data_IF_633645656909
#
_entry.id   IF_633645656909
#
_cell.length_a   1.000
_cell.length_b   1.000
_cell.length_c   1.000
_cell.angle_alpha   90.00
_cell.angle_beta   90.00
_cell.angle_gamma   90.00
#
_symmetry.space_group_name_H-M   'P 1'
#
loop_
_entity.id
_entity.type
_entity.pdbx_description
1 polymer ?
#
# COMPACT_ATOMS: atom_id res chain seq x y z
N UNK A 1 18.91 -14.53 14.71
CA UNK A 1 17.63 -14.80 13.69
C UNK A 1 16.95 -13.86 14.45
N UNK A 2 16.69 -12.58 13.93
CA UNK A 2 15.65 -11.74 14.11
C UNK A 2 14.10 -12.03 13.99
N UNK A 3 13.37 -12.14 14.70
CA UNK A 3 11.68 -12.34 14.19
C UNK A 3 11.56 -11.01 13.24
N UNK A 4 11.80 -10.11 13.19
CA UNK A 4 11.15 -9.35 11.99
C UNK A 4 11.93 -9.49 10.45
N UNK A 5 13.32 -10.63 10.64
CA UNK A 5 13.70 -11.11 9.40
C UNK A 5 12.96 -12.73 9.25
N UNK A 6 12.58 -12.99 10.52
CA UNK A 6 11.35 -14.28 10.08
C UNK A 6 10.45 -13.67 9.34
N UNK A 7 9.66 -13.02 9.72
CA UNK A 7 8.40 -12.10 9.06
C UNK A 7 8.46 -12.19 8.38
N UNK A 8 9.26 -11.34 7.42
CA UNK A 8 9.76 -11.09 5.88
C UNK A 8 9.50 -12.24 5.01
N UNK A 9 10.81 -12.62 5.67
CA UNK A 9 11.22 -13.97 4.69
C UNK A 9 9.86 -15.07 4.23
N UNK A 10 8.84 -15.43 5.69
CA UNK A 10 7.97 -15.84 5.55
C UNK A 10 6.49 -15.15 4.65
N UNK A 11 6.72 -13.71 4.48
CA UNK A 11 6.08 -13.03 3.38
C UNK A 11 6.23 -13.05 2.37
N UNK A 12 7.84 -13.20 1.60
CA UNK A 12 8.56 -13.49 0.49
C UNK A 12 7.98 -15.11 -0.20
N UNK A 13 8.45 -15.74 0.89
CA UNK A 13 8.05 -17.41 0.76
C UNK A 13 6.59 -17.77 0.09
N UNK A 14 5.83 -16.87 0.94
CA UNK A 14 4.16 -17.17 0.19
C UNK A 14 3.72 -16.10 -1.03
N UNK A 15 4.94 -15.47 -1.48
CA UNK A 15 4.55 -14.42 -2.48
C UNK A 15 3.92 -13.39 -2.66
N UNK A 16 3.56 -12.90 -1.28
CA UNK A 16 3.46 -11.18 -1.04
C UNK A 16 3.97 -10.14 -1.64
N UNK A 17 5.06 -10.30 -1.96
CA UNK A 17 5.99 -9.51 -2.69
C UNK A 17 5.82 -9.81 -4.40
N UNK A 18 5.74 -10.91 -4.74
CA UNK A 18 5.00 -11.31 -6.21
C UNK A 18 4.24 -10.56 -6.91
N UNK A 19 4.93 -9.11 -7.91
CA UNK A 19 3.79 -8.16 -8.09
C UNK A 19 2.96 -8.69 -9.52
N UNK A 20 2.81 -9.74 -9.85
CA UNK A 20 2.00 -10.64 -10.34
C UNK A 20 0.35 -10.32 -10.33
N UNK A 21 -0.52 -10.05 -11.17
CA UNK A 21 -1.37 -10.29 -10.80
C UNK A 21 -2.70 -9.37 -10.05
N UNK A 22 -3.99 -9.61 -9.57
CA UNK A 22 -4.47 -8.83 -9.01
C UNK A 22 -4.19 -9.58 -7.79
N UNK A 23 -4.01 -8.32 -6.27
CA UNK A 23 -4.08 -8.58 -5.14
C UNK A 23 -5.16 -8.81 -4.50
N UNK A 24 -5.31 -9.55 -3.80
CA UNK A 24 -6.63 -9.78 -2.24
C UNK A 24 -5.75 -10.20 -1.26
N UNK A 25 -6.39 -9.05 -0.40
CA UNK A 25 -6.24 -9.58 0.79
C UNK A 25 -6.76 -10.82 1.32
N UNK A 26 -5.28 -11.74 2.04
CA UNK A 26 -5.66 -12.76 2.99
C UNK A 26 -5.95 -12.51 4.46
N UNK A 27 -6.49 -13.66 4.73
CA UNK A 27 -6.44 -13.88 6.80
C UNK A 27 -4.80 -14.07 6.81
N UNK A 28 -4.50 -14.86 6.01
CA UNK A 28 -2.86 -14.74 6.83
C UNK A 28 -1.71 -14.29 6.67
N UNK A 29 -2.39 -13.05 6.20
CA UNK A 29 -1.56 -11.32 5.48
C UNK A 29 -2.18 -11.00 6.87
N UNK A 30 -3.52 -10.68 7.55
CA UNK A 30 -4.00 -10.03 8.78
C UNK A 30 -3.12 -11.10 9.93
N UNK A 31 -3.25 -12.11 10.10
CA UNK A 31 -2.63 -12.99 11.00
C UNK A 31 -0.80 -12.28 10.86
N UNK A 32 -0.45 -11.97 9.88
CA UNK A 32 0.85 -11.64 10.59
C UNK A 32 1.17 -10.47 10.39
N UNK A 33 0.28 -8.86 9.91
CA UNK A 33 0.46 -7.98 10.61
C UNK A 33 -0.19 -7.47 12.19
N UNK A 34 -1.45 -8.83 12.73
CA UNK A 34 -1.80 -8.49 13.66
C UNK A 34 -0.43 -9.39 14.94
N UNK A 35 0.08 -10.18 14.49
CA UNK A 35 1.63 -10.96 14.80
C UNK A 35 2.07 -9.82 15.58
N UNK A 36 2.77 -8.89 14.41
CA UNK A 36 3.75 -8.02 13.98
C UNK A 36 3.50 -6.98 15.07
N UNK A 37 1.95 -5.95 15.50
CA UNK A 37 1.70 -5.63 16.15
C UNK A 37 1.31 -6.15 17.80
N UNK A 38 1.60 -7.49 18.28
CA UNK A 38 1.27 -7.80 19.19
C UNK A 38 2.89 -8.14 19.61
N UNK A 39 3.55 -8.24 19.03
CA UNK A 39 4.93 -8.32 19.15
C UNK A 39 5.25 -6.95 19.65
N UNK A 40 4.75 -5.39 19.17
CA UNK A 40 5.20 -4.41 19.58
C UNK A 40 4.50 -4.33 20.76
N UNK A 41 3.82 -4.89 20.80
CA UNK A 41 2.93 -3.90 22.18
C UNK A 41 3.22 -5.39 23.34
N UNK A 42 3.92 -6.27 23.18
CA UNK A 42 4.83 -7.70 24.26
C UNK A 42 5.67 -6.59 24.55
N UNK A 43 6.16 -5.87 23.71
CA UNK A 43 7.69 -5.43 24.25
C UNK A 43 7.56 -3.81 24.96
N UNK A 44 6.23 -3.07 24.73
CA UNK A 44 5.80 -2.47 25.97
C UNK A 44 6.00 -3.09 27.50
N UNK A 45 5.49 -4.73 27.74
CA UNK A 45 5.26 -5.22 28.61
C UNK A 45 6.54 -5.80 29.31
N UNK A 46 7.67 -5.73 28.57
CA UNK A 46 9.10 -6.62 28.54
C UNK A 46 9.67 -5.78 29.52
N UNK A 47 10.17 -4.40 30.34
CA UNK A 47 10.59 -4.16 31.42
C UNK A 47 9.92 -4.47 32.53
N UNK A 48 8.69 -4.76 32.94
CA UNK A 48 7.83 -5.22 33.43
C UNK A 48 8.12 -6.73 33.58
N UNK A 49 8.02 -7.77 32.86
CA UNK A 49 8.19 -8.64 32.62
C UNK A 49 9.75 -9.51 33.03
N UNK A 50 10.68 -8.55 32.67
CA UNK A 50 12.02 -8.81 33.10
C UNK A 50 11.94 -7.85 34.33
N UNK A 51 11.47 -7.39 35.01
CA UNK A 51 11.77 -6.38 36.34
C UNK A 51 12.56 -5.82 36.04
N UNK A 52 13.02 -5.03 35.33
CA UNK A 52 14.24 -4.24 34.70
C UNK A 52 14.64 -3.44 36.66
N UNK A 53 13.68 -2.64 37.33
CA UNK A 53 13.28 -1.64 38.20
C UNK A 53 14.40 -2.73 39.39
N UNK A 54 14.06 -3.87 39.32
CA UNK A 54 14.24 -4.57 40.47
C UNK A 54 15.78 -4.91 40.10
N UNK A 55 16.33 -5.11 38.85
CA UNK A 55 17.73 -5.43 38.81
C UNK A 55 18.42 -4.08 39.07
N UNK A 56 17.86 -2.65 38.13
CA UNK A 56 18.82 -1.60 38.50
C UNK A 56 18.50 -1.19 39.90
N UNK A 57 18.06 -1.62 41.01
CA UNK A 57 18.11 -1.23 42.31
C UNK A 57 19.00 -2.48 43.01
N UNK A 58 19.16 -3.60 42.11
CA UNK A 58 20.26 -4.52 42.93
C UNK A 58 21.27 -3.82 42.41
N UNK A 59 21.46 -3.34 41.69
CA UNK A 59 22.85 -3.10 40.98
C UNK A 59 22.96 -1.81 42.12
N UNK A 60 22.19 -0.73 42.08
CA UNK A 60 22.37 -0.13 43.00
C UNK A 60 23.18 -0.08 44.51
N UNK A 61 23.33 -1.26 44.61
CA UNK A 61 23.95 -1.90 46.07
C UNK A 61 25.42 -2.04 45.83
N UNK A 62 25.61 -1.90 45.04
CA UNK A 62 27.33 -2.90 44.16
C UNK A 62 27.68 -1.96 43.38
N UNK A 63 27.32 -1.43 42.43
CA UNK A 63 28.09 -0.51 41.68
C UNK A 63 27.96 1.15 41.77
N UNK A 64 28.47 1.77 40.80
CA UNK A 64 28.42 3.43 40.85
C UNK A 64 27.74 3.83 40.27
N UNK A 65 26.80 4.64 40.78
CA UNK A 65 25.79 5.25 40.52
C UNK A 65 25.72 5.64 38.72
N UNK A 66 27.22 5.99 38.37
CA UNK A 66 27.15 6.04 36.24
C UNK A 66 27.10 4.94 35.78
N UNK A 67 27.46 3.70 36.49
CA UNK A 67 27.56 2.41 35.76
C UNK A 67 25.86 1.56 35.68
N UNK A 68 25.03 2.25 36.45
CA UNK A 68 23.67 1.80 37.14
C UNK A 68 22.86 2.57 35.91
N UNK A 69 23.15 3.98 35.90
CA UNK A 69 22.34 4.77 34.97
C UNK A 69 22.87 4.88 33.44
N UNK A 70 24.28 3.96 33.52
CA UNK A 70 24.64 3.62 32.22
C UNK A 70 23.67 2.46 31.46
N UNK A 71 23.59 1.15 32.13
CA UNK A 71 22.87 0.00 32.35
C UNK A 71 21.43 0.47 32.02
N UNK A 72 20.84 1.17 32.70
CA UNK A 72 19.42 1.55 32.29
C UNK A 72 19.53 2.34 31.28
N UNK A 73 19.90 2.92 30.97
CA UNK A 73 19.86 3.79 29.36
C UNK A 73 19.86 3.11 27.92
N UNK A 74 21.35 1.69 28.81
CA UNK A 74 21.12 0.64 27.34
C UNK A 74 20.26 0.04 27.61
N UNK A 75 19.64 -0.43 28.37
CA UNK A 75 18.24 -1.53 28.40
C UNK A 75 17.09 -1.07 27.57
N UNK A 76 17.11 0.38 28.29
CA UNK A 76 16.03 1.39 27.47
C UNK A 76 16.11 1.29 25.86
N UNK A 77 17.34 1.68 26.08
CA UNK A 77 17.99 1.92 24.18
C UNK A 77 17.74 0.54 22.86
N UNK A 78 17.92 -0.74 23.90
CA UNK A 78 17.84 -1.85 23.16
C UNK A 78 16.12 -1.63 23.05
N UNK A 79 15.74 -1.59 24.02
CA UNK A 79 13.97 -1.88 23.58
C UNK A 79 13.50 -0.72 22.74
N UNK A 80 13.81 0.02 22.88
CA UNK A 80 13.46 1.59 22.06
C UNK A 80 13.89 1.11 20.65
N UNK A 81 15.04 0.83 19.93
CA UNK A 81 15.07 0.20 18.56
C UNK A 81 14.45 -1.18 18.11
N UNK A 82 14.16 -2.25 19.41
CA UNK A 82 13.20 -3.04 18.96
C UNK A 82 12.42 -2.87 19.02
N UNK A 83 11.52 -1.74 19.59
CA UNK A 83 10.29 -1.38 19.13
C UNK A 83 9.81 -0.69 17.62
N UNK A 84 10.88 0.04 17.32
CA UNK A 84 11.11 1.07 16.16
C UNK A 84 11.38 -0.10 15.14
N UNK A 85 12.29 -1.13 15.28
CA UNK A 85 12.02 -2.03 13.95
C UNK A 85 10.68 -2.47 14.26
N UNK A 86 10.20 -3.20 15.09
CA UNK A 86 8.90 -3.47 14.48
C UNK A 86 8.26 -2.80 14.05
N UNK A 87 7.80 -1.49 14.60
CA UNK A 87 6.93 -0.71 14.02
C UNK A 87 7.64 -0.36 12.55
N UNK A 88 8.50 -0.47 12.28
CA UNK A 88 9.20 -0.02 10.89
C UNK A 88 9.05 -0.92 9.40
N UNK A 89 8.72 -2.52 10.59
CA UNK A 89 8.35 -3.60 10.03
C UNK A 89 6.68 -3.56 9.33
N UNK A 90 6.06 -3.45 10.59
CA UNK A 90 4.49 -3.31 10.14
C UNK A 90 4.24 -1.99 9.08
N UNK A 91 5.40 -0.88 9.08
CA UNK A 91 4.68 -0.01 8.18
C UNK A 91 5.21 -0.07 6.89
N UNK A 92 6.05 -0.74 6.36
CA UNK A 92 6.68 -1.46 5.09
C UNK A 92 5.32 -2.57 4.88
N UNK A 93 4.61 -3.49 5.90
CA UNK A 93 4.21 -4.23 5.28
C UNK A 93 2.45 -3.85 5.01
N UNK A 94 1.88 -2.79 5.55
CA UNK A 94 0.87 -1.64 5.42
C UNK A 94 1.00 -1.20 4.01
N UNK A 95 2.06 -0.60 4.03
CA UNK A 95 2.85 0.31 2.83
C UNK A 95 2.92 -0.71 1.23
N UNK A 96 3.31 -1.83 1.61
CA UNK A 96 3.06 -2.88 1.10
C UNK A 96 1.70 -2.97 0.18
N UNK A 97 1.18 -3.30 0.99
CA UNK A 97 -0.60 -4.11 0.60
C UNK A 97 -1.51 -2.57 0.31
N UNK A 98 -1.21 -1.37 0.23
CA UNK A 98 -1.75 0.05 -0.05
C UNK A 98 -1.22 -0.11 -1.71
N UNK A 99 0.00 -0.19 -1.74
CA UNK A 99 0.38 -0.36 -3.24
C UNK A 99 -0.12 -1.36 -4.09
N UNK A 100 -0.26 -2.20 -3.63
CA UNK A 100 -0.64 -3.64 -4.55
C UNK A 100 -1.98 -3.69 -4.71
N UNK A 101 -3.28 -3.32 -3.80
CA UNK A 101 -4.64 -2.34 -3.65
C UNK A 101 -4.43 -1.81 -4.72
N UNK A 102 -3.93 -0.25 -4.93
CA UNK A 102 -3.84 0.78 -5.49
C UNK A 102 -3.67 0.24 -7.34
N UNK A 103 -2.56 -0.77 -7.10
CA UNK A 103 -2.46 -0.99 -8.74
C UNK A 103 -3.71 -2.18 -9.50
N UNK A 104 -4.10 -2.98 -8.44
CA UNK A 104 -5.41 -3.66 -8.40
C UNK A 104 -6.79 -2.88 -8.84
N UNK A 105 -7.02 -1.60 -8.44
CA UNK A 105 -7.53 -0.53 -8.76
C UNK A 105 -7.42 -0.15 -10.15
N UNK A 106 -6.26 0.22 -10.10
CA UNK A 106 -5.84 1.19 -11.61
C UNK A 106 -6.55 0.62 -12.56
N UNK A 107 -6.46 -1.15 -12.29
CA UNK A 107 -6.88 -2.21 -13.67
C UNK A 107 -8.09 -2.54 -13.57
N UNK A 108 -8.63 -1.85 -12.40
CA UNK A 108 -10.59 -1.92 -12.45
C UNK A 108 -10.90 -0.79 -13.35
N UNK A 109 -10.10 0.41 -12.74
CA UNK A 109 -10.44 2.07 -13.62
C UNK A 109 -10.06 1.58 -15.22
N UNK A 110 -9.65 1.02 -15.56
CA UNK A 110 -8.63 1.06 -16.63
C UNK A 110 -9.99 0.28 -17.62
N UNK A 111 -10.12 -0.94 -16.95
CA UNK A 111 -11.15 -1.85 -17.84
C UNK A 111 -12.47 -0.89 -17.69
N UNK A 112 -13.00 -0.16 -16.76
CA UNK A 112 -14.16 0.55 -16.56
C UNK A 112 -13.90 1.54 -17.83
N UNK A 113 -13.28 2.62 -17.93
CA UNK A 113 -12.95 3.64 -19.09
C UNK A 113 -12.17 2.71 -20.24
N UNK A 114 -11.94 2.11 -20.59
CA UNK A 114 -11.92 1.17 -21.76
C UNK A 114 -13.07 0.30 -22.40
N UNK A 115 -14.22 0.06 -21.19
CA UNK A 115 -15.38 -0.96 -21.78
C UNK A 115 -16.02 -0.41 -22.21
N UNK A 116 -16.79 0.00 -23.39
CA UNK A 116 -17.75 0.60 -24.15
C UNK A 116 -18.75 -0.17 -24.13
N UNK A 117 -18.93 -1.36 -23.91
CA UNK A 117 -20.25 -2.41 -23.61
C UNK A 117 -21.02 -2.35 -22.77
N UNK A 118 -20.58 -2.14 -21.38
CA UNK A 118 -21.11 -1.98 -20.12
C UNK A 118 -21.30 -0.68 -19.84
N UNK A 119 -22.54 -0.30 -18.95
CA UNK A 119 -22.77 0.94 -18.47
C UNK A 119 -21.77 1.01 -17.07
N UNK A 120 -21.62 2.55 -16.96
CA UNK A 120 -20.90 3.01 -15.77
C UNK A 120 -20.77 2.37 -14.69
N UNK A 121 -22.28 1.96 -14.29
CA UNK A 121 -22.88 1.35 -13.28
C UNK A 121 -22.64 0.01 -13.06
N UNK A 122 -23.16 -0.98 -14.22
CA UNK A 122 -22.18 -2.24 -14.53
C UNK A 122 -20.97 -2.80 -14.29
N UNK A 123 -20.26 -1.68 -14.62
CA UNK A 123 -18.66 -1.83 -14.72
C UNK A 123 -17.91 -1.31 -12.94
N UNK A 124 -18.69 -0.51 -12.44
CA UNK A 124 -18.61 -0.28 -11.19
C UNK A 124 -18.75 -1.06 -9.91
N UNK A 125 -19.58 -2.21 -10.56
CA UNK A 125 -19.80 -3.27 -9.56
C UNK A 125 -18.58 -4.21 -9.23
N UNK A 126 -17.89 -4.71 -10.36
CA UNK A 126 -16.71 -5.36 -9.78
C UNK A 126 -15.52 -4.96 -9.66
N UNK A 127 -15.72 -3.91 -9.35
CA UNK A 127 -14.86 -2.72 -8.64
C UNK A 127 -15.05 -2.62 -6.79
N UNK A 128 -16.41 -2.32 -6.95
CA UNK A 128 -17.22 -2.10 -5.91
C UNK A 128 -17.09 -3.33 -4.93
N UNK A 129 -17.06 -4.35 -5.30
CA UNK A 129 -17.12 -5.95 -4.80
C UNK A 129 -15.74 -6.57 -4.57
N UNK A 130 -14.74 -6.00 -5.05
CA UNK A 130 -13.19 -6.12 -4.76
C UNK A 130 -12.78 -5.23 -3.43
N UNK A 131 -13.58 -4.22 -3.95
CA UNK A 131 -12.82 -3.13 -2.63
C UNK A 131 -13.87 -3.50 -1.40
N UNK A 132 -14.83 -4.07 -1.04
CA UNK A 132 -16.09 -4.23 -0.41
C UNK A 132 -15.20 -5.77 0.49
N UNK A 133 -15.01 -6.80 -0.70
CA UNK A 133 -14.68 -7.74 -0.01
C UNK A 133 -13.23 -8.02 0.79
N UNK A 134 -12.20 -7.06 -0.05
CA UNK A 134 -10.97 -6.64 1.26
C UNK A 134 -10.91 -5.96 2.14
N UNK A 135 -12.09 -4.72 2.21
CA UNK A 135 -12.61 -4.33 3.45
C UNK A 135 -13.16 -5.38 4.46
N UNK A 136 -13.61 -5.84 3.45
CA UNK A 136 -14.84 -6.80 5.23
C UNK A 136 -13.30 -7.99 5.67
N UNK A 137 -11.80 -8.42 4.91
CA UNK A 137 -11.59 -9.09 5.61
C UNK A 137 -10.59 -8.88 6.69
N UNK A 138 -10.12 -7.01 5.92
CA UNK A 138 -9.16 -6.31 6.56
C UNK A 138 -10.12 -5.99 7.96
N UNK A 139 -10.95 -5.65 7.90
CA UNK A 139 -11.88 -5.36 9.16
C UNK A 139 -12.30 -6.14 10.48
N UNK A 140 -12.67 -7.75 9.50
CA UNK A 140 -12.95 -8.35 10.85
C UNK A 140 -11.38 -9.16 11.33
N UNK A 141 -10.44 -9.44 10.65
CA UNK A 141 -9.30 -9.75 10.82
C UNK A 141 -8.49 -9.28 11.19
N UNK A 142 -8.20 -7.80 11.31
CA UNK A 142 -7.22 -7.00 11.71
C UNK A 142 -7.30 -6.46 13.49
N UNK A 143 -6.47 -6.21 14.08
CA UNK A 143 -6.75 -5.19 15.35
C UNK A 143 -6.60 -3.61 14.92
N UNK A 144 -7.85 -2.86 15.52
CA UNK A 144 -8.65 -1.42 15.10
C UNK A 144 -7.16 -0.61 14.85
N UNK A 145 -6.19 -0.75 15.39
CA UNK A 145 -5.40 0.51 15.51
C UNK A 145 -4.42 0.09 13.86
N UNK A 146 -4.45 -0.93 13.44
CA UNK A 146 -3.74 -2.21 12.48
C UNK A 146 -4.27 -1.51 11.36
N UNK A 147 -5.77 -1.78 11.47
CA UNK A 147 -7.10 -0.96 10.53
C UNK A 147 -6.80 0.00 9.86
N UNK A 148 -7.16 0.77 10.97
CA UNK A 148 -7.22 2.48 10.66
C UNK A 148 -5.89 2.98 10.23
N UNK A 149 -4.95 2.22 10.22
CA UNK A 149 -3.68 3.07 9.68
C UNK A 149 -3.56 2.36 7.80
N UNK A 150 -4.19 0.90 7.90
CA UNK A 150 -4.05 0.62 6.14
C UNK A 150 -5.16 1.05 5.91
N UNK A 151 -6.13 1.82 6.29
CA UNK A 151 -7.66 2.32 5.66
C UNK A 151 -7.29 3.38 5.03
N UNK A 152 -6.06 4.55 6.18
CA UNK A 152 -6.07 5.59 5.64
C UNK A 152 -4.94 5.38 4.16
N UNK A 153 -3.85 4.54 4.65
CA UNK A 153 -3.20 4.43 3.14
C UNK A 153 -3.84 3.93 1.92
N UNK A 154 -4.70 2.98 2.11
CA UNK A 154 -5.45 2.34 0.99
C UNK A 154 -6.12 3.86 0.59
N UNK A 155 -6.71 4.39 1.55
CA UNK A 155 -8.27 5.74 0.93
C UNK A 155 -7.23 6.43 0.46
N UNK A 156 -5.96 6.99 0.50
CA UNK A 156 -5.08 7.65 -0.16
C UNK A 156 -4.38 7.81 -1.42
N UNK A 157 -4.29 6.28 -1.34
CA UNK A 157 -3.94 5.87 -2.72
C UNK A 157 -5.20 5.37 -3.97
N UNK A 158 -6.25 5.06 -3.52
CA UNK A 158 -7.37 4.97 -4.09
C UNK A 158 -7.88 6.26 -4.54
N UNK A 159 -7.71 7.62 -4.15
CA UNK A 159 -8.20 9.15 -4.13
C UNK A 159 -6.68 9.47 -5.24
N UNK A 160 -5.54 9.21 -5.14
CA UNK A 160 -4.43 9.40 -6.31
C UNK A 160 -4.47 9.02 -7.53
N UNK A 161 -5.18 7.69 -7.19
CA UNK A 161 -5.50 6.81 -8.70
C UNK A 161 -6.87 7.17 -9.46
N UNK A 162 -7.48 7.97 -8.87
CA UNK A 162 -8.97 8.33 -9.84
C UNK A 162 -8.03 9.70 -9.87
N UNK A 163 -7.25 10.44 -9.23
CA UNK A 163 -6.82 12.12 -9.67
C UNK A 163 -6.52 11.63 -10.57
N UNK A 164 -5.31 10.46 -10.95
CA UNK A 164 -4.40 10.34 -11.96
C UNK A 164 -4.91 9.93 -13.07
N UNK A 165 -6.22 9.24 -13.03
CA UNK A 165 -7.01 8.67 -14.25
C UNK A 165 -7.92 9.54 -14.82
N UNK A 166 -8.22 10.80 -14.02
CA UNK A 166 -9.03 11.89 -14.45
C UNK A 166 -8.27 12.97 -14.86
N UNK A 167 -7.44 13.33 -14.90
CA UNK A 167 -6.12 13.93 -15.18
C UNK A 167 -5.65 13.74 -16.79
N UNK A 168 -5.56 12.59 -17.01
CA UNK A 168 -5.05 11.98 -18.13
C UNK A 168 -5.77 11.95 -18.89
N UNK A 169 -7.42 11.69 -18.78
CA UNK A 169 -8.26 12.07 -19.96
C UNK A 169 -8.48 13.18 -19.76
N UNK A 170 -8.25 14.01 -19.00
CA UNK A 170 -8.87 15.35 -19.18
C UNK A 170 -7.05 16.21 -20.38
N UNK A 171 -6.31 15.55 -20.17
CA UNK A 171 -5.24 15.95 -21.08
C UNK A 171 -5.51 15.30 -22.25
N UNK A 172 -5.46 13.73 -22.72
CA UNK A 172 -6.16 13.09 -23.76
C UNK A 172 -7.17 14.35 -24.57
N UNK A 173 -8.25 14.73 -23.64
CA UNK A 173 -9.09 15.43 -24.29
C UNK A 173 -8.55 16.60 -24.69
N UNK A 174 -8.25 17.62 -24.02
CA UNK A 174 -7.32 18.66 -24.33
C UNK A 174 -6.42 18.55 -25.63
N UNK A 175 -5.97 17.50 -26.16
CA UNK A 175 -5.23 17.11 -27.18
C UNK A 175 -5.68 17.17 -28.57
N UNK A 176 -6.98 16.24 -28.13
CA UNK A 176 -8.13 15.80 -29.51
C UNK A 176 -8.62 17.38 -29.39
N UNK A 177 -9.14 18.46 -28.69
CA UNK A 177 -9.26 19.76 -29.51
C UNK A 177 -8.43 20.66 -29.60
N UNK A 178 -7.00 20.55 -30.05
CA UNK A 178 -5.93 20.95 -30.47
C UNK A 178 -5.24 20.97 -31.73
N UNK A 179 -5.91 19.33 -32.41
CA UNK A 179 -5.74 19.05 -33.63
C UNK A 179 -6.16 20.09 -34.96
N UNK A 180 -5.32 20.71 -35.64
CA UNK A 180 -5.92 21.27 -37.03
C UNK A 180 -6.85 20.68 -37.54
N UNK A 181 -8.16 20.80 -38.24
CA UNK A 181 -8.98 20.71 -39.01
C UNK A 181 -8.15 20.12 -40.18
N UNK A 182 -7.73 19.00 -40.82
CA UNK A 182 -7.24 19.37 -42.28
C UNK A 182 -8.45 20.04 -43.33
N UNK A 183 -7.21 20.71 -43.87
CA UNK A 183 -8.68 21.58 -45.24
C UNK A 183 -8.42 20.76 -46.02
N UNK A 184 -9.57 20.54 -46.27
CA UNK A 184 -10.48 19.90 -47.62
C UNK A 184 -9.27 20.06 -49.11
N UNK A 185 -9.45 19.07 -49.50
CA UNK A 185 -8.32 18.96 -51.10
C UNK A 185 -9.11 20.01 -52.32
N UNK A 186 -9.13 20.68 -52.63
CA UNK A 186 -9.56 21.36 -54.17
C UNK A 186 -8.85 20.70 -55.04
N UNK A 187 -9.37 19.33 -55.75
CA UNK A 187 -9.09 18.90 -56.75
C UNK A 187 -10.26 19.56 -57.93
N UNK A 188 -9.58 20.49 -58.39
CA UNK A 188 -10.52 20.99 -59.96
C UNK A 188 -9.07 21.21 -60.95
N UNK A 189 -9.56 20.06 -61.89
CA UNK A 189 -9.87 20.03 -63.21
C UNK A 189 -8.43 20.56 -64.20
N UNK A 190 -7.43 19.65 -64.44
CA UNK A 190 -7.19 19.68 -66.03
C UNK A 190 -8.01 18.81 -66.94
N UNK A 191 -8.71 19.77 -68.09
CA UNK A 191 -8.87 19.29 -68.96
C UNK A 191 -8.14 19.28 -70.01
N UNK A 192 -7.54 17.42 -70.29
CA UNK A 192 -6.62 17.79 -71.83
C UNK A 192 -7.53 16.92 -72.95
N UNK A 193 -8.36 17.91 -73.40
CA UNK A 193 -8.85 17.58 -74.77
C UNK A 193 -7.81 17.71 -76.18
N UNK A 194 -8.05 16.04 -76.78
CA UNK A 194 -7.19 15.53 -77.85
C UNK A 194 -7.99 15.61 -79.00
N UNK A 195 -7.47 16.07 -80.41
CA UNK A 195 -7.77 16.44 -81.12
C UNK A 195 -7.94 14.85 -81.80
N UNK A 196 -9.54 14.82 -82.62
CA UNK A 196 -9.59 14.10 -84.04
C UNK A 196 -10.66 14.64 -84.81
N UNK A 197 -10.25 14.69 -85.86
CA UNK A 197 -11.17 14.51 -87.27
C UNK A 197 -12.57 15.32 -87.28
#
# INVERSE_FOLDING_TARGET
MDYGHLVFNQLKDKGFYDDVGQFDVTDELCIMMNNTAHVLQFLDYVPKAAQFDQYLDAMRLTEREKDVERSSQTLHNILNCAKEDMRNKLDQIILHVGKRMKESLKDYILKIITNNQKTVDESCDDLLEYIENNLTTLSSSLLSQVFERILDHMWKAVLECMTDLTKKKVDEHHQFLDQPLYTFSEETGEESVSSAC
#
